data_IF_680484399412
#
_entry.id   IF_680484399412
#
_cell.length_a   1.000
_cell.length_b   1.000
_cell.length_c   1.000
_cell.angle_alpha   90.00
_cell.angle_beta   90.00
_cell.angle_gamma   90.00
#
_symmetry.space_group_name_H-M   'P 1'
#
loop_
_entity.id
_entity.type
_entity.pdbx_description
1 polymer ?
#
# COMPACT_ATOMS: atom_id res chain seq x y z
N UNK A 1 -0.33 -2.57 -9.77
CA UNK A 1 -0.89 -3.43 -8.82
C UNK A 1 -0.79 -1.86 -7.19
N UNK A 2 -0.11 -2.22 -6.71
CA UNK A 2 0.03 -1.45 -5.41
C UNK A 2 -0.21 -0.06 -5.75
N UNK A 3 1.11 0.36 -6.51
CA UNK A 3 0.86 1.92 -7.34
C UNK A 3 -0.95 2.12 -7.49
N UNK A 4 -1.49 1.65 -8.15
CA UNK A 4 -2.90 1.54 -8.90
C UNK A 4 -3.53 1.68 -7.67
N UNK A 5 -3.81 1.14 -6.29
CA UNK A 5 -4.41 1.70 -5.33
C UNK A 5 -4.21 3.14 -4.42
N UNK A 6 -2.48 3.40 -4.81
CA UNK A 6 -1.65 4.65 -4.11
C UNK A 6 -2.75 5.98 -4.62
N UNK A 7 -2.41 5.75 -6.19
CA UNK A 7 -3.22 6.65 -6.86
C UNK A 7 -4.49 7.09 -7.21
N UNK A 8 -5.02 8.59 -6.93
CA UNK A 8 -6.34 8.89 -7.07
C UNK A 8 -6.50 9.00 -8.59
N UNK A 9 -5.63 8.68 -9.63
CA UNK A 9 -6.24 8.67 -10.93
C UNK A 9 -6.78 7.48 -11.45
N UNK A 10 -5.91 6.19 -10.86
CA UNK A 10 -6.52 4.85 -11.20
C UNK A 10 -7.46 4.35 -9.91
N UNK A 11 -7.13 4.79 -8.99
CA UNK A 11 -8.01 3.94 -7.43
C UNK A 11 -9.75 5.37 -7.69
N UNK A 12 -10.94 5.09 -8.74
CA UNK A 12 -11.65 4.88 -8.55
C UNK A 12 -12.58 4.37 -7.19
N UNK A 13 -12.20 3.16 -6.76
CA UNK A 13 -12.98 3.13 -5.41
C UNK A 13 -13.89 3.88 -4.20
N UNK A 14 -15.04 3.62 -3.98
CA UNK A 14 -15.48 4.16 -2.78
C UNK A 14 -16.05 3.51 -1.31
N UNK A 15 -14.98 2.41 -1.30
CA UNK A 15 -14.81 1.38 -0.52
C UNK A 15 -14.31 1.64 0.38
N UNK A 16 -13.55 1.11 1.47
CA UNK A 16 -12.53 0.85 2.37
C UNK A 16 -11.27 1.15 1.80
N UNK A 17 -10.83 0.88 0.63
CA UNK A 17 -9.25 0.80 -0.20
C UNK A 17 -9.52 1.99 -1.45
N UNK A 18 -10.85 2.91 -1.43
CA UNK A 18 -10.62 3.96 -1.95
C UNK A 18 -11.10 5.16 -1.10
N UNK A 19 -11.15 6.11 -2.27
CA UNK A 19 -11.25 7.88 -1.63
C UNK A 19 -10.36 8.62 -0.75
N UNK A 20 -10.47 8.51 0.62
CA UNK A 20 -9.50 9.05 0.76
C UNK A 20 -8.00 8.42 0.95
N UNK A 21 -7.08 9.16 1.25
CA UNK A 21 -5.88 8.95 1.22
C UNK A 21 -5.21 7.73 2.53
N UNK A 22 -6.05 7.78 3.67
CA UNK A 22 -5.70 6.26 4.45
C UNK A 22 -6.57 5.83 3.91
N UNK A 23 -7.53 5.50 2.74
CA UNK A 23 -8.35 4.02 2.79
C UNK A 23 -7.68 3.90 1.05
N UNK A 24 -6.40 4.70 0.31
CA UNK A 24 -5.78 4.74 -0.99
C UNK A 24 -4.50 3.41 0.12
N UNK A 25 -4.02 4.02 1.01
CA UNK A 25 -2.63 2.98 1.58
C UNK A 25 -3.10 2.17 2.02
N UNK A 26 -4.32 1.54 2.59
CA UNK A 26 -4.49 0.58 3.28
C UNK A 26 -4.10 -0.31 2.97
N UNK A 27 -4.39 -0.71 1.54
CA UNK A 27 -3.65 -2.50 1.07
C UNK A 27 -2.20 -2.50 1.06
N UNK A 28 -1.61 -1.89 1.12
CA UNK A 28 -0.02 -1.46 1.28
C UNK A 28 0.68 -1.89 3.06
N UNK A 29 -0.50 -0.77 3.66
CA UNK A 29 -0.06 -1.09 4.94
C UNK A 29 -0.22 -2.74 5.33
N UNK A 30 -1.47 -2.99 5.32
CA UNK A 30 -1.93 -4.44 5.34
C UNK A 30 -1.00 -5.81 4.47
N UNK A 31 -0.66 -5.01 3.49
CA UNK A 31 0.37 -6.19 2.99
C UNK A 31 2.27 -6.11 3.87
N UNK A 32 2.18 -4.79 4.19
CA UNK A 32 3.56 -4.72 4.81
C UNK A 32 3.66 -5.35 6.70
N UNK A 33 2.32 -5.46 6.93
CA UNK A 33 2.38 -5.71 8.24
C UNK A 33 2.32 -7.67 7.82
N UNK A 34 1.59 -8.09 6.98
CA UNK A 34 1.28 -9.33 6.62
C UNK A 34 3.00 -9.79 6.33
N UNK A 35 3.87 -9.41 5.62
CA UNK A 35 4.92 -9.53 5.66
C UNK A 35 5.95 -9.48 6.34
N UNK A 36 5.76 -8.55 7.70
CA UNK A 36 6.52 -8.45 8.94
C UNK A 36 6.47 -9.47 9.68
N UNK A 37 4.89 -9.96 9.50
CA UNK A 37 5.24 -11.66 10.43
C UNK A 37 5.94 -12.74 10.04
N UNK A 38 6.02 -13.09 9.24
CA UNK A 38 6.81 -14.08 8.25
C UNK A 38 8.02 -13.34 7.70
N UNK A 39 8.65 -12.22 7.71
CA UNK A 39 10.04 -12.21 7.63
C UNK A 39 10.96 -11.93 8.59
N UNK A 40 12.12 -12.49 8.87
CA UNK A 40 12.98 -12.82 9.69
C UNK A 40 13.44 -10.98 10.02
N UNK A 41 13.31 -11.00 11.29
CA UNK A 41 13.80 -9.95 12.08
C UNK A 41 14.80 -9.00 11.79
N UNK A 42 15.74 -10.00 11.46
CA UNK A 42 17.59 -9.52 11.04
C UNK A 42 17.54 -8.85 9.61
N UNK A 43 16.72 -9.58 8.70
CA UNK A 43 16.63 -8.82 7.32
C UNK A 43 16.12 -7.88 7.22
N UNK A 44 16.34 -6.78 6.28
CA UNK A 44 15.51 -5.67 5.76
C UNK A 44 13.98 -5.58 5.15
N UNK A 45 13.46 -5.28 5.11
CA UNK A 45 12.34 -5.41 4.40
C UNK A 45 12.37 -3.90 3.40
N UNK A 46 11.81 -3.51 2.03
CA UNK A 46 11.97 -2.17 1.55
C UNK A 46 10.35 -2.18 0.68
N UNK A 47 10.13 -1.22 0.60
CA UNK A 47 8.87 -0.84 -0.17
C UNK A 47 9.33 0.29 -0.85
N UNK A 48 8.92 -0.25 -2.16
CA UNK A 48 9.33 0.52 -3.50
C UNK A 48 8.10 1.59 -3.65
N UNK A 49 8.45 2.98 -4.01
CA UNK A 49 7.42 3.84 -3.95
C UNK A 49 8.14 4.71 -5.37
N UNK A 50 6.89 5.16 -6.16
CA UNK A 50 7.24 6.62 -7.08
C UNK A 50 6.62 7.61 -6.67
N UNK A 51 7.63 8.34 -6.60
CA UNK A 51 7.47 9.71 -5.75
C UNK A 51 6.44 10.52 -6.53
N UNK A 52 6.27 10.54 -7.64
CA UNK A 52 5.85 11.24 -8.54
C UNK A 52 4.66 10.69 -9.69
N UNK A 53 3.28 11.62 -9.38
CA UNK A 53 2.04 10.91 -10.41
C UNK A 53 1.81 11.83 -10.76
#
# INVERSE_FOLDING_TARGET
>A
LINEFLSPLSNRRTNQYGGSFENRIRLVVEIVEAVQQVWPVEKPLFFRISSNE
#
